data_IF_486832957643
#
_entry.id   IF_486832957643
#
_cell.length_a   1.000
_cell.length_b   1.000
_cell.length_c   1.000
_cell.angle_alpha   90.00
_cell.angle_beta   90.00
_cell.angle_gamma   90.00
#
_symmetry.space_group_name_H-M   'P 1'
#
loop_
_entity.id
_entity.type
_entity.pdbx_description
1 polymer ?
#
# COMPACT_ATOMS: atom_id res chain seq x y z
N UNK A 1 -0.62 -1.39 2.85
CA UNK A 1 -0.40 -1.12 3.89
C UNK A 1 -1.44 -1.28 4.81
N UNK A 2 -1.83 -0.82 5.76
CA UNK A 2 -2.42 -1.01 6.81
C UNK A 2 -2.70 -2.63 7.29
N UNK A 3 -4.03 -2.99 7.82
CA UNK A 3 -3.90 -4.47 8.05
C UNK A 3 -4.36 -5.20 6.84
N UNK A 4 -3.16 -6.33 7.15
CA UNK A 4 -2.40 -7.05 6.66
C UNK A 4 -3.33 -7.68 5.57
N UNK A 5 -3.65 -7.97 4.40
CA UNK A 5 -4.49 -9.06 3.73
C UNK A 5 -5.70 -9.24 4.18
N UNK A 6 -6.22 -8.17 4.18
CA UNK A 6 -7.31 -7.88 4.52
C UNK A 6 -8.37 -7.52 3.58
N UNK A 7 -8.20 -7.14 2.44
CA UNK A 7 -9.12 -6.87 1.64
C UNK A 7 -9.17 -8.12 0.46
N UNK A 8 -8.03 -9.03 0.54
CA UNK A 8 -8.23 -9.65 -0.01
C UNK A 8 -9.18 -11.05 0.85
N UNK A 9 -9.07 -11.00 1.75
CA UNK A 9 -9.92 -11.47 2.90
C UNK A 9 -11.32 -11.30 3.03
N UNK A 10 -11.61 -9.48 2.78
CA UNK A 10 -13.25 -9.03 3.08
C UNK A 10 -13.46 -9.86 1.92
N UNK A 11 -13.04 -9.78 0.36
CA UNK A 11 -13.43 -9.91 -0.80
C UNK A 11 -14.21 -11.28 -0.80
N UNK A 12 -13.19 -12.26 -0.10
CA UNK A 12 -13.65 -13.95 0.02
C UNK A 12 -14.48 -14.33 1.37
N UNK A 13 -14.97 -13.54 1.98
CA UNK A 13 -15.55 -13.64 3.11
C UNK A 13 -16.82 -12.91 3.06
N UNK A 14 -16.88 -11.73 2.71
CA UNK A 14 -17.72 -10.75 3.28
C UNK A 14 -17.97 -9.98 1.47
N UNK A 15 -18.22 -10.39 0.49
CA UNK A 15 -17.97 -9.96 -1.12
C UNK A 15 -19.38 -8.46 -0.98
N UNK A 16 -20.54 -8.80 -0.32
CA UNK A 16 -20.95 -8.00 -0.81
C UNK A 16 -21.00 -6.50 -0.22
N UNK A 17 -19.80 -6.33 0.52
CA UNK A 17 -19.87 -5.27 1.24
C UNK A 17 -19.14 -4.13 0.22
N UNK A 18 -18.71 -4.59 -1.01
CA UNK A 18 -17.76 -3.79 -1.89
C UNK A 18 -19.39 -3.22 -3.29
N UNK A 19 -19.23 -1.96 -2.63
CA UNK A 19 -20.59 -1.42 -4.13
C UNK A 19 -19.84 -0.94 -4.73
N UNK A 20 -19.94 -1.48 -6.08
CA UNK A 20 -18.91 -0.66 -7.15
C UNK A 20 -19.61 0.28 -7.60
N UNK A 21 -18.84 0.99 -8.11
CA UNK A 21 -19.09 2.80 -8.58
C UNK A 21 -18.01 2.46 -9.84
N UNK A 22 -18.81 2.89 -10.84
CA UNK A 22 -18.51 2.79 -12.05
C UNK A 22 -18.56 4.57 -13.03
N UNK A 23 -18.78 5.79 -11.87
CA UNK A 23 -18.75 6.97 -12.67
C UNK A 23 -18.51 7.95 -11.25
N UNK A 24 -17.67 8.69 -11.27
CA UNK A 24 -17.27 9.84 -10.99
C UNK A 24 -18.24 10.85 -10.67
N UNK A 25 -19.00 10.70 -11.34
CA UNK A 25 -20.52 11.57 -11.18
C UNK A 25 -21.73 11.62 -9.73
N UNK A 26 -21.20 10.08 -9.58
CA UNK A 26 -21.70 9.54 -8.48
C UNK A 26 -21.42 10.20 -7.06
N UNK A 27 -20.43 10.95 -6.74
CA UNK A 27 -20.03 11.85 -5.59
C UNK A 27 -20.54 13.51 -6.01
N UNK A 28 -21.22 13.49 -7.19
CA UNK A 28 -22.01 14.68 -7.24
C UNK A 28 -22.35 15.53 -6.11
N UNK A 29 -21.61 16.59 -6.04
CA UNK A 29 -22.25 17.29 -4.61
C UNK A 29 -21.98 17.29 -3.25
N UNK A 30 -21.30 14.96 -2.95
CA UNK A 30 -20.73 14.93 -2.19
C UNK A 30 -19.63 15.92 -1.43
N UNK A 31 -19.13 16.17 -0.09
CA UNK A 31 -17.98 16.06 0.60
C UNK A 31 -16.96 14.68 0.71
N UNK A 32 -15.75 14.80 0.09
CA UNK A 32 -14.98 14.14 0.28
C UNK A 32 -13.51 14.49 1.53
N UNK A 33 -13.24 13.37 2.02
CA UNK A 33 -12.21 13.57 2.57
C UNK A 33 -10.99 12.25 1.86
N UNK A 34 -9.37 12.79 1.45
CA UNK A 34 -8.93 12.52 0.77
C UNK A 34 -7.41 11.74 1.37
N UNK A 35 -7.08 11.11 1.16
CA UNK A 35 -5.45 11.00 1.51
C UNK A 35 -4.63 11.27 0.56
N UNK A 36 -4.14 12.32 0.65
CA UNK A 36 -3.03 12.90 -0.56
C UNK A 36 -1.73 12.01 -0.18
N UNK A 37 -1.58 12.15 0.82
CA UNK A 37 0.05 11.20 0.74
C UNK A 37 -0.04 9.82 0.03
N UNK A 38 -0.78 9.26 0.63
CA UNK A 38 -1.13 7.81 -0.35
C UNK A 38 -1.39 7.51 -2.02
N UNK A 39 -1.93 9.03 -2.09
CA UNK A 39 -2.26 9.47 -3.67
C UNK A 39 -1.23 9.89 -4.30
N UNK A 40 -0.68 10.73 -3.66
CA UNK A 40 0.81 11.38 -4.21
C UNK A 40 1.92 10.47 -4.44
N UNK A 41 1.95 9.30 -3.72
CA UNK A 41 2.46 7.98 -3.71
C UNK A 41 2.07 7.01 -4.92
N UNK A 42 0.92 6.83 -5.13
CA UNK A 42 0.44 6.02 -6.34
C UNK A 42 0.42 6.48 -7.70
N UNK A 43 0.65 7.95 -8.02
CA UNK A 43 1.07 8.93 -8.45
C UNK A 43 2.12 9.00 -9.42
N UNK A 44 3.40 9.00 -8.22
CA UNK A 44 4.67 8.90 -8.54
C UNK A 44 5.15 7.26 -8.97
N UNK A 45 4.56 6.23 -8.28
CA UNK A 45 5.09 4.91 -8.72
C UNK A 45 4.34 4.84 -10.35
N UNK A 46 2.88 5.33 -10.79
CA UNK A 46 2.59 4.95 -11.53
C UNK A 46 3.24 5.56 -12.87
N UNK A 47 3.69 6.84 -12.58
CA UNK A 47 5.04 7.62 -13.45
C UNK A 47 6.19 7.15 -13.86
N UNK A 48 6.49 6.40 -13.04
CA UNK A 48 8.02 5.88 -13.00
C UNK A 48 9.16 6.99 -12.40
N UNK A 49 8.28 7.86 -11.62
CA UNK A 49 9.37 8.81 -10.64
C UNK A 49 9.53 9.86 -11.56
N UNK A 50 8.73 9.90 -12.88
CA UNK A 50 8.95 11.64 -13.39
C UNK A 50 7.96 12.51 -12.30
N UNK A 51 8.83 13.12 -11.89
CA UNK A 51 7.76 14.51 -11.14
C UNK A 51 6.77 15.34 -12.20
N UNK A 52 7.15 15.88 -13.37
CA UNK A 52 6.30 16.53 -14.06
C UNK A 52 4.94 16.17 -14.07
N UNK A 53 5.38 14.61 -14.40
CA UNK A 53 3.58 13.63 -14.87
C UNK A 53 3.55 13.71 -13.40
N UNK A 54 3.88 13.43 -12.57
CA UNK A 54 2.70 13.40 -11.20
C UNK A 54 2.43 14.57 -11.13
N UNK A 55 2.69 16.27 -11.40
CA UNK A 55 2.40 17.45 -10.74
C UNK A 55 1.29 17.38 -11.64
N UNK A 56 1.02 17.17 -13.39
CA UNK A 56 0.10 17.12 -14.23
C UNK A 56 -0.32 16.45 -13.97
N UNK A 57 -0.65 15.08 -13.15
CA UNK A 57 -1.67 14.09 -12.33
C UNK A 57 -2.69 14.33 -11.45
N UNK A 58 -1.65 15.32 -10.32
CA UNK A 58 -2.35 16.34 -9.07
C UNK A 58 -3.21 17.22 -9.89
N UNK A 59 -3.13 18.19 -10.56
CA UNK A 59 -3.45 18.97 -11.47
C UNK A 59 -4.98 18.44 -12.21
N UNK A 60 -4.15 17.54 -12.75
CA UNK A 60 -6.01 16.64 -13.44
C UNK A 60 -6.51 16.17 -12.64
N UNK A 61 -6.40 15.54 -11.32
CA UNK A 61 -7.05 15.26 -10.37
C UNK A 61 -8.02 16.44 -10.00
N UNK A 62 -7.62 17.50 -9.32
CA UNK A 62 -8.26 18.16 -8.97
C UNK A 62 -9.42 19.15 -9.75
N UNK A 63 -9.06 19.39 -11.04
CA UNK A 63 -9.52 20.07 -11.98
C UNK A 63 -11.09 18.66 -12.30
N UNK A 64 -10.94 17.73 -12.34
CA UNK A 64 -12.00 16.18 -12.24
C UNK A 64 -12.83 16.27 -11.32
N UNK A 65 -11.96 16.26 -10.21
CA UNK A 65 -13.26 16.65 -8.95
C UNK A 65 -14.06 17.98 -8.94
N UNK A 66 -13.45 18.93 -9.05
CA UNK A 66 -14.36 20.65 -9.78
C UNK A 66 -15.36 20.09 -10.49
N UNK A 67 -14.86 19.79 -11.35
CA UNK A 67 -16.07 19.54 -12.98
C UNK A 67 -16.83 18.28 -12.51
N UNK A 68 -16.74 17.90 -11.79
CA UNK A 68 -17.92 16.98 -11.10
C UNK A 68 -18.87 17.59 -9.87
N UNK A 69 -18.55 19.19 -9.64
CA UNK A 69 -18.68 19.50 -7.94
C UNK A 69 -18.74 18.78 -6.85
N UNK A 70 -17.39 18.27 -7.06
CA UNK A 70 -17.49 17.33 -5.43
C UNK A 70 -16.63 18.62 -4.65
N UNK A 71 -17.07 18.33 -3.66
CA UNK A 71 -16.07 19.30 -2.44
C UNK A 71 -15.10 18.43 -1.77
N UNK A 72 -13.54 18.86 -2.21
CA UNK A 72 -13.09 17.56 -1.73
C UNK A 72 -11.90 18.23 -0.33
N UNK A 73 -11.61 17.89 0.62
CA UNK A 73 -11.01 17.66 0.95
C UNK A 73 -9.32 17.15 1.38
N UNK A 74 -8.30 18.00 0.58
CA UNK A 74 -7.15 16.81 0.77
C UNK A 74 -6.54 16.85 1.64
N UNK A 75 -5.66 15.73 2.74
CA UNK A 75 -5.09 15.79 3.69
C UNK A 75 -4.15 15.31 3.64
N UNK A 76 -2.87 15.96 4.32
CA UNK A 76 -1.48 15.60 3.94
C UNK A 76 -1.33 14.95 5.55
N UNK A 77 -0.16 13.70 5.89
CA UNK A 77 0.58 13.68 6.97
C UNK A 77 0.96 14.60 7.61
N UNK A 78 0.78 14.35 8.95
CA UNK A 78 1.63 15.57 10.01
C UNK A 78 2.82 14.67 10.79
N UNK A 79 2.96 14.88 12.10
CA UNK A 79 4.13 14.60 12.68
C UNK A 79 3.49 13.09 13.17
N UNK A 80 4.21 12.05 12.13
CA UNK A 80 3.78 10.52 12.91
C UNK A 80 4.86 10.09 13.51
N UNK A 81 5.69 11.07 14.33
CA UNK A 81 6.51 10.57 15.73
C UNK A 81 5.98 9.83 16.72
N UNK A 82 6.32 8.60 17.05
CA UNK A 82 6.37 7.84 17.68
C UNK A 82 4.88 6.75 18.02
N UNK A 83 4.12 7.69 17.04
CA UNK A 83 2.64 6.70 16.98
C UNK A 83 2.88 5.19 15.41
N UNK A 84 3.63 5.20 15.23
CA UNK A 84 4.21 4.64 13.92
C UNK A 84 5.35 3.46 13.77
N UNK A 85 6.12 3.80 15.24
CA UNK A 85 7.29 3.07 14.92
C UNK A 85 7.53 1.77 15.00
N UNK A 86 7.01 1.08 15.11
CA UNK A 86 7.34 -0.72 14.43
C UNK A 86 6.96 -0.72 12.74
N UNK A 87 6.39 0.17 12.49
CA UNK A 87 5.96 0.07 10.88
C UNK A 87 7.57 1.29 10.25
N UNK A 88 7.42 1.74 10.93
CA UNK A 88 8.73 3.11 10.38
C UNK A 88 10.05 1.66 10.45
N UNK A 89 10.51 0.80 11.42
CA UNK A 89 11.95 -0.23 11.58
C UNK A 89 11.25 -1.29 10.75
N UNK A 90 10.03 -1.63 10.64
CA UNK A 90 9.63 -2.36 9.29
C UNK A 90 10.23 -1.74 8.01
N UNK A 91 8.98 -0.83 7.41
CA UNK A 91 9.48 -0.14 6.41
C UNK A 91 11.47 0.18 5.51
N UNK A 92 12.25 0.85 6.79
CA UNK A 92 13.19 1.04 6.64
C UNK A 92 13.61 -0.36 6.61
N UNK A 93 13.87 -1.82 7.23
CA UNK A 93 14.50 -3.07 6.92
C UNK A 93 13.66 -3.32 5.84
N UNK A 94 12.81 -3.38 5.19
CA UNK A 94 12.48 -3.75 3.30
C UNK A 94 13.06 -3.07 2.44
N UNK A 95 12.98 -1.53 2.65
CA UNK A 95 14.04 -0.68 2.06
C UNK A 95 15.97 -1.14 1.89
N UNK A 96 15.90 -1.63 3.03
CA UNK A 96 17.44 -2.02 2.91
C UNK A 96 17.63 -3.11 2.01
N UNK A 97 16.97 -4.15 2.36
CA UNK A 97 16.42 -5.54 1.68
C UNK A 97 16.23 -5.10 -0.06
N UNK A 98 15.35 -3.96 -0.31
CA UNK A 98 15.57 -4.06 -1.79
C UNK A 98 16.69 -3.08 -2.32
N UNK A 99 17.27 -2.36 -1.71
CA UNK A 99 18.57 -1.50 -1.74
C UNK A 99 19.37 -3.03 -2.60
N UNK A 100 19.63 -3.64 -1.60
CA UNK A 100 20.74 -4.40 -1.85
C UNK A 100 20.63 -5.50 -2.91
N UNK A 101 19.26 -5.86 -2.90
CA UNK A 101 18.89 -6.71 -3.81
C UNK A 101 18.81 -5.81 -5.72
N UNK A 102 18.60 -4.08 -5.07
CA UNK A 102 19.26 -3.95 -6.26
C UNK A 102 20.55 -3.38 -6.67
N UNK A 103 21.48 -3.72 -6.05
CA UNK A 103 22.76 -3.57 -6.12
C UNK A 103 23.23 -5.17 -6.30
N UNK A 104 22.74 -6.16 -5.94
CA UNK A 104 22.63 -7.38 -6.54
C UNK A 104 22.32 -7.69 -8.25
N UNK A 105 21.47 -7.17 -8.40
CA UNK A 105 20.68 -7.13 -9.80
C UNK A 105 22.07 -6.15 -10.81
N UNK A 106 22.41 -4.93 -9.72
CA UNK A 106 23.38 -4.32 -11.37
C UNK A 106 25.02 -4.76 -11.35
N UNK A 107 25.32 -6.10 -10.11
CA UNK A 107 26.42 -6.68 -10.16
C UNK A 107 26.28 -7.92 -11.20
N UNK A 108 24.78 -8.33 -10.95
CA UNK A 108 24.72 -9.44 -12.31
C UNK A 108 24.77 -9.09 -13.55
N UNK A 109 24.21 -7.68 -13.72
CA UNK A 109 24.58 -7.10 -15.07
C UNK A 109 25.88 -7.21 -15.78
N UNK A 110 26.83 -6.57 -15.09
CA UNK A 110 28.36 -6.57 -14.44
C UNK A 110 28.50 -7.94 -15.09
N UNK A 111 28.40 -8.98 -14.42
CA UNK A 111 28.79 -9.71 -14.67
C UNK A 111 28.56 -10.33 -15.98
N UNK A 112 27.22 -10.09 -16.79
CA UNK A 112 26.54 -10.89 -17.56
C UNK A 112 27.38 -9.93 -19.02
N UNK A 113 27.78 -8.48 -18.69
CA UNK A 113 28.42 -7.81 -19.83
C UNK A 113 29.50 -8.31 -19.92
N UNK A 114 30.48 -8.33 -18.93
CA UNK A 114 31.63 -9.21 -19.07
C UNK A 114 31.74 -10.28 -19.76
N UNK A 115 31.05 -10.95 -19.61
CA UNK A 115 30.95 -12.30 -20.76
C UNK A 115 30.53 -12.39 -21.59
N UNK A 116 29.93 -10.96 -21.76
CA UNK A 116 30.08 -10.88 -23.46
C UNK A 116 31.08 -10.33 -23.88
N UNK A 117 32.11 -9.44 -23.46
CA UNK A 117 33.01 -9.17 -23.73
C UNK A 117 33.72 -10.49 -24.43
N UNK A 118 34.14 -11.24 -23.03
CA UNK A 118 34.95 -12.58 -22.79
C UNK A 118 34.74 -13.07 -24.82
N UNK A 119 33.55 -13.34 -24.90
CA UNK A 119 33.07 -13.74 -25.72
C UNK A 119 33.46 -13.12 -27.47
N UNK A 120 33.73 -11.80 -27.54
CA UNK A 120 33.84 -10.90 -28.22
C UNK A 120 32.72 -10.15 -28.61
N UNK A 121 31.66 -10.63 -28.07
CA UNK A 121 30.26 -10.01 -28.39
C UNK A 121 29.38 -8.87 -27.90
N UNK A 122 28.61 -8.09 -28.43
CA UNK A 122 28.08 -6.59 -27.94
C UNK A 122 26.56 -7.10 -27.63
N UNK A 123 25.97 -6.98 -26.61
CA UNK A 123 24.62 -7.38 -26.90
C UNK A 123 24.11 -6.64 -27.28
N UNK A 124 23.24 -6.45 -28.48
CA UNK A 124 22.23 -5.44 -28.89
C UNK A 124 21.15 -4.86 -28.14
N UNK A 125 21.27 -3.81 -27.63
CA UNK A 125 20.35 -3.09 -27.05
C UNK A 125 18.75 -3.39 -27.31
N UNK A 126 17.73 -4.02 -27.63
CA UNK A 126 16.71 -4.11 -28.26
C UNK A 126 15.85 -3.27 -26.69
N UNK A 127 15.16 -2.62 -27.04
CA UNK A 127 14.24 -1.72 -26.84
C UNK A 127 13.13 -3.35 -26.78
N UNK A 128 12.45 -3.97 -25.34
CA UNK A 128 12.05 -4.68 -25.19
C UNK A 128 10.74 -4.45 -24.85
N UNK A 129 9.58 -4.54 -25.44
CA UNK A 129 8.08 -4.72 -24.99
C UNK A 129 7.85 -6.38 -24.42
N UNK A 130 6.94 -6.31 -23.92
CA UNK A 130 7.07 -7.42 -23.06
C UNK A 130 6.64 -8.76 -23.69
N UNK A 131 5.93 -8.41 -24.62
CA UNK A 131 5.62 -9.15 -26.06
C UNK A 131 6.58 -10.16 -26.65
N UNK A 132 7.63 -9.30 -26.74
CA UNK A 132 8.96 -9.51 -27.37
C UNK A 132 9.17 -10.65 -26.47
N UNK A 133 10.32 -10.15 -25.53
CA UNK A 133 10.43 -11.47 -24.23
C UNK A 133 10.09 -12.87 -24.53
N UNK A 134 8.44 -12.76 -24.41
CA UNK A 134 7.92 -14.06 -24.27
C UNK A 134 7.99 -14.63 -25.76
N UNK A 135 8.01 -14.17 -26.53
CA UNK A 135 8.79 -14.90 -28.47
C UNK A 135 10.03 -14.86 -28.24
N UNK A 136 11.00 -14.43 -27.53
CA UNK A 136 12.20 -14.62 -27.93
C UNK A 136 12.66 -16.42 -27.15
N UNK A 137 12.08 -16.29 -25.75
CA UNK A 137 11.41 -17.65 -24.83
C UNK A 137 11.15 -18.79 -25.81
N UNK A 138 9.87 -18.15 -26.01
CA UNK A 138 9.45 -19.51 -27.31
C UNK A 138 10.88 -20.38 -28.52
N UNK A 139 11.12 -19.17 -29.15
CA UNK A 139 12.12 -19.36 -30.70
C UNK A 139 13.27 -19.90 -30.04
N UNK A 140 14.13 -19.44 -28.75
CA UNK A 140 14.99 -20.05 -27.87
C UNK A 140 15.00 -21.99 -27.36
N UNK A 141 13.61 -21.98 -26.87
CA UNK A 141 13.33 -22.88 -26.91
C UNK A 141 13.04 -24.06 -28.08
N UNK A 142 12.85 -23.58 -28.82
CA UNK A 142 12.60 -24.40 -30.16
C UNK A 142 13.93 -24.47 -30.70
N UNK A 143 14.37 -23.75 -30.64
CA UNK A 143 15.87 -23.71 -31.31
C UNK A 143 16.67 -24.66 -30.53
N UNK A 144 16.49 -24.93 -29.22
CA UNK A 144 17.58 -25.92 -28.80
C UNK A 144 16.93 -27.13 -28.60
N UNK A 145 15.47 -27.50 -29.51
CA UNK A 145 14.97 -28.92 -29.64
C UNK A 145 15.27 -29.38 -30.81
N UNK A 146 15.86 -28.39 -31.92
CA UNK A 146 15.87 -28.79 -33.69
C UNK A 146 17.16 -28.74 -33.65
N UNK A 147 18.66 -28.59 -32.63
CA UNK A 147 19.89 -28.44 -32.82
C UNK A 147 20.23 -29.88 -32.32
N UNK A 148 19.91 -31.36 -33.77
CA UNK A 148 20.77 -32.29 -33.34
C UNK A 148 22.18 -32.44 -34.06
N UNK A 149 22.88 -31.44 -33.94
CA UNK A 149 23.95 -31.58 -34.63
C UNK A 149 25.44 -30.97 -34.22
N UNK A 150 26.28 -31.00 -34.26
CA UNK A 150 27.54 -31.15 -33.38
C UNK A 150 28.22 -29.80 -34.59
N UNK A 151 27.45 -28.74 -35.18
CA UNK A 151 27.82 -27.60 -35.35
C UNK A 151 28.11 -26.51 -34.12
N UNK A 152 29.55 -26.68 -33.99
CA UNK A 152 30.09 -25.70 -33.12
C UNK A 152 29.14 -24.07 -33.22
N UNK A 153 29.61 -23.49 -34.65
CA UNK A 153 28.61 -22.14 -34.63
C UNK A 153 27.06 -22.35 -34.11
N UNK A 154 26.59 -22.95 -34.59
CA UNK A 154 24.84 -22.90 -34.13
C UNK A 154 24.79 -23.26 -32.69
N UNK A 155 25.38 -23.53 -32.19
CA UNK A 155 25.71 -23.75 -30.42
C UNK A 155 26.32 -22.34 -29.46
N UNK A 156 27.24 -21.74 -30.52
CA UNK A 156 27.36 -20.26 -30.14
C UNK A 156 26.63 -19.41 -30.23
N UNK A 157 25.83 -19.46 -31.85
CA UNK A 157 24.49 -18.32 -31.75
C UNK A 157 23.68 -19.00 -30.81
N UNK A 158 23.70 -20.05 -30.62
CA UNK A 158 22.54 -20.54 -29.30
C UNK A 158 22.35 -19.59 -27.85
N UNK A 159 24.22 -19.62 -27.77
CA UNK A 159 24.59 -19.30 -26.52
C UNK A 159 24.91 -18.05 -26.22
N UNK A 160 24.50 -16.97 -27.26
CA UNK A 160 24.33 -15.35 -27.51
C UNK A 160 23.28 -14.85 -27.62
N UNK A 161 21.77 -16.07 -27.96
CA UNK A 161 20.63 -14.78 -27.89
C UNK A 161 20.33 -15.55 -26.49
N UNK A 162 20.92 -16.98 -25.90
CA UNK A 162 20.19 -16.99 -24.22
C UNK A 162 21.02 -15.69 -23.60
N UNK A 163 22.42 -15.29 -23.31
CA UNK A 163 22.73 -14.59 -22.92
C UNK A 163 21.94 -13.19 -23.10
N UNK A 164 22.11 -13.00 -24.55
CA UNK A 164 20.91 -11.74 -24.57
C UNK A 164 19.92 -11.75 -23.60
N UNK A 165 18.91 -12.79 -23.51
CA UNK A 165 17.89 -12.38 -23.01
C UNK A 165 18.16 -12.42 -21.42
N UNK A 166 19.16 -13.22 -21.02
CA UNK A 166 19.32 -13.24 -19.55
C UNK A 166 19.56 -11.39 -19.53
N UNK A 167 20.45 -10.57 -20.04
CA UNK A 167 20.81 -9.26 -19.75
C UNK A 167 19.57 -8.66 -20.15
N UNK A 168 18.78 -8.81 -20.65
CA UNK A 168 17.26 -7.88 -21.17
C UNK A 168 16.67 -8.65 -19.59
N UNK A 169 16.32 -9.58 -19.63
CA UNK A 169 15.67 -10.04 -17.99
C UNK A 169 16.28 -9.34 -16.91
N UNK A 170 17.57 -9.59 -16.74
CA UNK A 170 18.02 -8.39 -15.68
C UNK A 170 17.85 -7.31 -15.69
N UNK A 171 18.17 -6.26 -16.41
CA UNK A 171 17.94 -4.75 -17.01
C UNK A 171 16.60 -4.35 -17.17
N UNK A 172 15.67 -5.80 -17.87
CA UNK A 172 14.14 -5.03 -16.79
C UNK A 172 13.78 -4.95 -15.60
N UNK A 173 14.53 -6.26 -14.44
CA UNK A 173 14.05 -6.20 -13.15
C UNK A 173 14.84 -5.23 -12.75
N UNK A 174 16.41 -4.57 -13.36
CA UNK A 174 16.87 -3.63 -12.68
C UNK A 174 16.11 -2.19 -12.91
N UNK A 175 15.87 -1.91 -13.69
CA UNK A 175 14.55 -0.82 -14.33
C UNK A 175 13.45 -0.58 -12.67
N UNK A 176 12.73 -1.54 -12.84
CA UNK A 176 11.54 -2.23 -12.00
C UNK A 176 12.61 -1.59 -10.80
N UNK A 177 13.01 -1.96 -10.07
CA UNK A 177 13.84 -1.60 -8.81
C UNK A 177 14.06 -0.68 -8.67
N UNK A 178 14.36 0.04 -9.62
CA UNK A 178 15.24 1.60 -9.54
C UNK A 178 13.84 2.24 -8.79
N UNK A 179 12.65 1.92 -9.78
CA UNK A 179 11.36 2.82 -9.58
C UNK A 179 11.43 2.02 -8.05
N UNK A 180 11.02 1.37 -7.29
CA UNK A 180 10.62 0.35 -6.19
C UNK A 180 11.74 1.33 -5.21
N UNK A 181 12.97 1.35 -5.27
CA UNK A 181 14.02 2.01 -4.32
C UNK A 181 13.59 3.44 -4.57
N UNK A 182 13.01 4.00 -5.16
CA UNK A 182 13.05 5.61 -4.99
C UNK A 182 11.44 6.04 -4.22
N UNK A 183 11.57 7.25 -3.55
CA UNK A 183 10.84 7.77 -3.32
C UNK A 183 10.19 9.30 -3.74
N UNK A 184 9.26 9.45 -3.60
CA UNK A 184 8.84 11.08 -3.87
C UNK A 184 9.88 12.07 -2.71
N UNK A 185 9.75 13.04 -3.23
CA UNK A 185 10.83 13.93 -2.20
C UNK A 185 9.62 14.79 -1.51
N UNK A 186 10.61 15.75 -0.81
CA UNK A 186 9.52 16.75 0.36
C UNK A 186 8.98 17.99 -0.47
N UNK A 187 10.05 18.39 -1.58
CA UNK A 187 9.84 19.20 -2.84
C UNK A 187 8.66 18.66 -3.45
N UNK A 188 8.42 17.48 -4.25
CA UNK A 188 7.39 16.68 -4.88
C UNK A 188 5.76 17.00 -4.18
N UNK A 189 6.22 16.74 -2.73
CA UNK A 189 4.97 17.05 -1.89
C UNK A 189 4.49 18.91 -1.74
N UNK A 190 5.95 19.36 -1.39
CA UNK A 190 5.09 20.80 -1.76
C UNK A 190 4.84 21.45 -2.91
N UNK A 191 5.19 21.22 -3.85
CA UNK A 191 4.22 21.32 -5.14
C UNK A 191 2.87 20.36 -5.23
N UNK A 192 2.88 19.49 -5.21
CA UNK A 192 1.35 18.87 -5.04
C UNK A 192 0.35 19.70 -4.27
N UNK A 193 1.14 20.13 -3.27
CA UNK A 193 0.09 20.72 -2.13
C UNK A 193 0.16 22.32 -2.81
N UNK A 194 0.79 22.73 -3.58
CA UNK A 194 1.00 24.23 -3.88
C UNK A 194 -0.58 24.08 -5.35
N UNK A 195 -0.32 23.46 -5.85
CA UNK A 195 -1.25 22.66 -6.80
C UNK A 195 -3.13 22.71 -6.53
N UNK A 196 -3.43 21.97 -5.29
CA UNK A 196 -4.34 21.84 -5.14
C UNK A 196 -4.78 22.55 -4.10
N UNK A 197 -4.01 23.51 -3.29
CA UNK A 197 -4.24 25.39 -2.88
C UNK A 197 -4.77 25.54 -3.88
N UNK A 198 -4.16 25.89 -4.64
CA UNK A 198 -4.67 26.63 -6.16
C UNK A 198 -5.98 26.56 -7.32
N UNK A 199 -6.00 25.20 -7.01
CA UNK A 199 -7.45 24.91 -7.58
C UNK A 199 -8.78 24.48 -6.94
N UNK A 200 -8.28 24.25 -5.48
CA UNK A 200 -9.28 24.31 -4.76
C UNK A 200 -9.93 25.82 -3.52
N UNK A 201 -10.86 25.10 -3.44
CA UNK A 201 -11.54 26.64 -2.58
C UNK A 201 -10.58 26.65 -0.47
N UNK A 202 -10.80 27.62 -0.34
CA UNK A 202 -9.71 28.04 0.54
C UNK A 202 -9.71 26.75 2.12
N UNK A 203 -9.04 26.37 2.81
CA UNK A 203 -9.11 25.51 3.56
C UNK A 203 -9.15 24.28 3.44
N UNK A 204 -9.18 23.74 2.32
CA UNK A 204 -9.42 22.81 1.33
C UNK A 204 -8.25 21.12 1.67
N UNK A 205 -6.99 22.28 1.82
CA UNK A 205 -6.03 21.12 2.00
C UNK A 205 -5.49 21.36 3.62
N UNK A 206 -5.15 20.39 4.18
CA UNK A 206 -4.81 20.03 5.60
C UNK A 206 -3.54 19.40 5.67
N UNK A 207 -3.44 19.57 6.56
CA UNK A 207 -2.36 18.67 7.50
C UNK A 207 -2.69 17.89 8.65
N UNK A 208 -2.61 17.03 8.73
CA UNK A 208 -3.30 16.39 9.80
C UNK A 208 -2.12 16.27 10.71
N UNK A 209 -2.87 16.65 12.36
CA UNK A 209 -1.86 16.70 13.35
C UNK A 209 -0.98 15.81 13.50
N UNK A 210 -1.13 14.37 13.08
CA UNK A 210 -0.70 13.08 12.82
C UNK A 210 -0.69 12.27 11.33
N UNK A 211 -1.26 11.30 11.86
CA UNK A 211 -1.64 10.62 10.42
C UNK A 211 -2.97 10.89 9.69
N UNK A 212 -2.61 11.24 8.48
CA UNK A 212 -3.82 11.86 7.46
C UNK A 212 -4.91 10.42 7.54
N UNK A 213 -4.89 9.12 7.30
CA UNK A 213 -6.20 8.12 7.06
C UNK A 213 -6.51 8.12 8.49
N UNK A 214 -6.02 8.48 9.71
CA UNK A 214 -6.65 9.10 11.35
C UNK A 214 -7.54 10.13 10.84
N UNK A 215 -7.13 11.15 10.65
CA UNK A 215 -7.64 12.67 10.20
C UNK A 215 -8.77 12.73 9.54
N UNK A 216 -8.89 11.59 8.16
CA UNK A 216 -9.81 11.73 7.15
C UNK A 216 -10.86 10.74 7.62
N UNK A 217 -10.81 9.43 8.46
CA UNK A 217 -11.48 9.07 9.59
C UNK A 217 -12.39 9.65 10.64
N UNK A 218 -11.86 10.53 10.95
CA UNK A 218 -12.11 11.64 12.05
C UNK A 218 -13.36 12.37 11.42
N UNK A 219 -13.34 13.16 10.32
CA UNK A 219 -13.80 13.95 9.69
C UNK A 219 -14.72 13.31 8.77
N UNK A 220 -15.26 11.88 8.41
CA UNK A 220 -16.26 11.62 8.19
C UNK A 220 -17.16 10.81 9.30
N UNK A 221 -16.26 10.07 10.13
CA UNK A 221 -16.98 9.88 12.01
C UNK A 221 -17.67 11.04 12.34
N UNK A 222 -17.27 12.34 12.21
CA UNK A 222 -17.82 13.43 12.57
C UNK A 222 -19.22 14.23 11.62
N UNK A 223 -18.73 13.64 10.48
CA UNK A 223 -20.24 13.89 9.30
C UNK A 223 -19.56 15.09 9.33
N UNK A 224 -18.86 15.96 9.06
CA UNK A 224 -18.30 16.54 8.18
C UNK A 224 -18.04 16.73 6.61
N UNK A 225 -17.79 14.61 6.16
CA UNK A 225 -17.85 14.44 4.95
C UNK A 225 -18.37 12.84 4.33
N UNK A 226 -18.87 12.78 3.59
CA UNK A 226 -19.54 12.15 3.34
C UNK A 226 -18.92 10.96 3.26
N UNK A 227 -17.80 10.84 2.74
CA UNK A 227 -16.24 9.58 2.82
C UNK A 227 -15.46 9.83 2.49
N UNK A 228 -14.59 9.25 3.41
CA UNK A 228 -13.29 8.55 3.49
C UNK A 228 -12.63 8.07 2.31
N UNK A 229 -11.58 8.67 1.64
CA UNK A 229 -11.40 8.28 0.26
C UNK A 229 -9.55 7.50 0.88
N UNK A 230 -9.27 6.31 0.69
CA UNK A 230 -7.58 6.03 0.85
C UNK A 230 -7.81 4.32 0.21
N UNK A 231 -6.80 4.15 0.05
CA UNK A 231 -6.48 2.73 -0.33
C UNK A 231 -6.21 1.73 0.91
N UNK A 232 -6.35 2.46 2.42
CA UNK A 232 -5.76 1.41 3.22
C UNK A 232 -7.16 1.31 4.56
N UNK A 233 -7.55 -0.33 4.53
CA UNK A 233 -8.67 -0.50 5.76
C UNK A 233 -8.71 0.12 6.77
N UNK A 234 -7.03 0.49 7.19
CA UNK A 234 -7.01 1.08 8.71
C UNK A 234 -8.15 2.45 8.69
N UNK A 235 -8.61 3.14 7.69
CA UNK A 235 -9.38 4.17 7.99
C UNK A 235 -10.59 3.56 8.51
N UNK A 236 -10.98 1.90 8.19
CA UNK A 236 -12.81 1.14 8.31
C UNK A 236 -12.08 1.01 10.48
N UNK A 237 -11.17 0.96 10.67
CA UNK A 237 -10.67 0.79 11.67
C UNK A 237 -10.61 1.84 12.94
N UNK A 238 -10.27 2.61 12.39
CA UNK A 238 -10.55 4.20 12.98
C UNK A 238 -11.77 4.92 13.16
N UNK A 239 -13.15 4.29 12.77
CA UNK A 239 -14.63 4.33 12.69
C UNK A 239 -14.64 5.22 11.84
N UNK A 240 -14.30 5.70 9.91
CA UNK A 240 -14.93 6.00 9.00
C UNK A 240 -16.45 5.06 8.52
N UNK A 241 -17.46 5.85 8.70
CA UNK A 241 -19.07 5.07 8.26
C UNK A 241 -18.66 4.44 6.80
N UNK A 242 -17.73 5.49 5.77
CA UNK A 242 -17.67 5.46 4.41
C UNK A 242 -16.54 5.53 3.91
N UNK A 243 -15.47 3.96 3.13
CA UNK A 243 -14.29 4.15 3.13
C UNK A 243 -14.79 3.89 1.21
N UNK A 244 -14.08 4.71 0.38
CA UNK A 244 -13.78 4.77 -0.71
C UNK A 244 -12.66 4.26 -1.09
N UNK A 245 -12.30 3.08 -1.96
CA UNK A 245 -11.45 2.37 -2.46
C UNK A 245 -10.93 2.70 -3.94
N UNK A 246 -9.90 2.46 -4.28
CA UNK A 246 -9.50 2.25 -5.53
C UNK A 246 -9.86 3.55 -6.65
N UNK A 247 -9.89 4.76 -5.25
CA UNK A 247 -10.99 5.63 -6.37
C UNK A 247 -10.21 6.63 -7.70
N UNK A 248 -11.20 7.03 -8.09
CA UNK A 248 -10.42 7.54 -9.86
C UNK A 248 -10.44 5.65 -10.81
N UNK A 249 -10.22 4.86 -10.38
CA UNK A 249 -10.13 3.76 -11.06
C UNK A 249 -11.39 2.94 -11.30
N UNK A 250 -12.69 3.51 -12.59
CA UNK A 250 -13.95 3.16 -13.01
C UNK A 250 -13.91 1.54 -12.66
N UNK A 251 -13.09 0.91 -13.44
CA UNK A 251 -12.85 -0.35 -13.37
C UNK A 251 -12.78 -1.06 -11.74
N UNK A 252 -12.32 -0.16 -10.60
CA UNK A 252 -12.45 -1.25 -9.41
C UNK A 252 -12.80 -0.26 -8.27
N UNK A 253 -13.24 0.83 -8.43
CA UNK A 253 -13.44 2.20 -7.59
C UNK A 253 -15.07 1.31 -6.81
N UNK A 254 -14.54 1.63 -5.79
CA UNK A 254 -15.96 1.18 -4.70
C UNK A 254 -15.93 1.77 -3.41
N UNK A 255 -17.34 1.97 -2.94
CA UNK A 255 -17.73 2.03 -1.39
C UNK A 255 -17.86 1.04 -0.55
N UNK A 256 -17.34 0.88 0.67
CA UNK A 256 -17.57 0.14 1.69
C UNK A 256 -18.44 0.64 2.86
N UNK A 257 -19.01 0.67 3.46
CA UNK A 257 -19.70 0.62 4.57
C UNK A 257 -19.18 -0.18 6.04
N UNK A 258 -18.59 0.55 6.82
CA UNK A 258 -18.34 -0.17 7.96
C UNK A 258 -19.07 -0.78 8.67
N UNK A 259 -20.68 -1.00 8.82
CA UNK A 259 -22.17 -1.55 9.87
C UNK A 259 -22.22 -3.35 8.39
N UNK A 260 -21.11 -2.67 6.89
CA UNK A 260 -21.83 -3.70 6.17
C UNK A 260 -20.89 -5.13 6.87
N UNK A 261 -19.56 -4.26 6.79
CA UNK A 261 -18.04 -5.10 7.31
C UNK A 261 -18.36 -5.56 8.81
N UNK A 262 -18.77 -4.83 9.43
CA UNK A 262 -18.93 -5.88 10.82
C UNK A 262 -20.01 -6.82 10.87
N UNK A 263 -21.13 -6.68 10.32
CA UNK A 263 -22.66 -7.00 9.91
C UNK A 263 -21.97 -8.53 9.06
N UNK A 264 -21.26 -8.15 8.20
CA UNK A 264 -20.02 -9.45 7.03
C UNK A 264 -19.75 -10.30 8.19
N UNK A 265 -18.76 -9.71 8.71
CA UNK A 265 -17.43 -10.55 10.21
C UNK A 265 -18.27 -10.62 10.99
N UNK A 266 -19.64 -10.52 11.13
CA UNK A 266 -20.18 -10.84 12.68
C UNK A 266 -19.54 -10.83 13.98
N UNK A 267 -18.87 -9.64 13.70
CA UNK A 267 -17.70 -8.89 15.01
C UNK A 267 -18.31 -7.40 15.31
N UNK A 268 -18.48 -6.57 16.91
CA UNK A 268 -18.76 -5.36 16.99
C UNK A 268 -17.14 -4.64 16.77
N UNK A 269 -17.30 -3.26 16.75
CA UNK A 269 -16.76 -2.36 16.47
C UNK A 269 -14.94 -2.51 17.32
N UNK A 270 -15.20 -3.03 18.98
CA UNK A 270 -14.38 -2.88 19.44
C UNK A 270 -13.58 -4.64 19.00
N UNK A 271 -14.73 -5.56 18.47
CA UNK A 271 -13.47 -6.64 18.03
C UNK A 271 -13.16 -6.61 16.80
N UNK A 272 -13.30 -5.82 16.18
CA UNK A 272 -12.62 -4.99 14.27
C UNK A 272 -11.59 -4.67 14.71
N UNK A 273 -11.62 -3.77 16.23
CA UNK A 273 -10.33 -3.31 16.02
C UNK A 273 -9.13 -4.54 16.67
N UNK A 274 -9.76 -5.15 17.66
CA UNK A 274 -9.05 -6.45 17.78
C UNK A 274 -8.54 -7.03 16.87
N UNK A 275 -9.44 -7.29 15.85
CA UNK A 275 -8.84 -8.17 14.98
C UNK A 275 -8.06 -7.46 13.86
N UNK A 276 -8.13 -5.99 13.79
CA UNK A 276 -6.67 -5.55 12.96
C UNK A 276 -5.57 -5.32 13.40
N UNK A 277 -5.94 -4.96 14.59
CA UNK A 277 -4.60 -5.52 15.70
C UNK A 277 -3.67 -6.47 15.33
N UNK A 278 -4.34 -7.58 15.40
CA UNK A 278 -3.75 -9.10 15.13
C UNK A 278 -3.68 -9.19 13.86
N UNK A 279 -4.21 -8.84 13.05
CA UNK A 279 -3.82 -8.69 11.69
C UNK A 279 -2.41 -8.25 11.16
N UNK A 280 -2.11 -7.68 12.22
CA UNK A 280 -0.96 -6.43 11.92
C UNK A 280 -1.12 -5.20 11.65
N UNK A 281 -1.49 -4.03 12.19
CA UNK A 281 -1.80 -2.79 11.74
C UNK A 281 0.06 -1.92 11.69
N UNK A 282 -0.29 -0.72 11.40
CA UNK A 282 0.85 0.50 11.36
C UNK A 282 1.33 0.76 12.73
N UNK A 283 0.12 0.50 13.50
CA UNK A 283 0.94 0.84 15.27
C UNK A 283 1.13 -0.53 16.02
N UNK A 284 0.89 -0.88 15.92
CA UNK A 284 1.32 -2.52 16.90
C UNK A 284 2.35 -3.56 16.33
N UNK A 285 3.15 -4.05 16.30
CA UNK A 285 3.92 -5.67 15.92
C UNK A 285 2.75 -6.87 15.70
N UNK A 286 2.98 -7.87 14.78
CA UNK A 286 2.57 -8.74 14.32
C UNK A 286 2.77 -9.86 14.99
N UNK A 287 1.51 -10.76 15.51
CA UNK A 287 1.52 -11.87 16.26
C UNK A 287 2.31 -12.94 14.70
N UNK A 288 3.23 -13.83 15.59
CA UNK A 288 3.52 -14.97 14.32
C UNK A 288 2.20 -15.47 14.05
N UNK A 289 2.61 -16.07 12.76
CA UNK A 289 1.60 -17.00 12.15
C UNK A 289 0.06 -16.46 12.56
N UNK A 290 -0.61 -15.65 12.72
CA UNK A 290 -1.85 -15.29 12.77
C UNK A 290 -2.08 -14.16 11.47
N UNK A 291 -3.03 -14.54 10.51
CA UNK A 291 -3.20 -13.65 9.60
C UNK A 291 -4.99 -13.59 9.90
N UNK A 292 -5.92 -12.60 8.89
CA UNK A 292 -7.10 -12.53 9.25
C UNK A 292 -7.66 -13.44 9.44
N UNK A 293 -8.06 -14.96 9.06
CA UNK A 293 -8.53 -16.04 9.03
C UNK A 293 -8.36 -16.39 10.49
N UNK A 294 -7.65 -16.50 11.19
CA UNK A 294 -7.05 -16.49 12.63
C UNK A 294 -7.66 -15.74 13.27
N UNK A 295 -7.62 -14.22 13.12
CA UNK A 295 -7.83 -13.11 13.71
C UNK A 295 -9.31 -13.20 14.02
N UNK A 296 -9.77 -13.59 12.94
CA UNK A 296 -11.14 -13.51 12.85
C UNK A 296 -12.13 -14.61 14.24
N UNK A 297 -11.46 -16.13 14.11
CA UNK A 297 -11.63 -16.97 14.95
C UNK A 297 -11.58 -16.32 16.05
N UNK A 298 -10.05 -15.78 16.57
CA UNK A 298 -9.75 -15.81 17.66
C UNK A 298 -10.67 -14.67 18.47
N UNK A 299 -11.12 -13.54 17.74
CA UNK A 299 -11.67 -12.60 18.29
C UNK A 299 -13.33 -12.69 17.99
N UNK A 300 -13.89 -13.87 17.50
CA UNK A 300 -15.41 -14.46 17.86
C UNK A 300 -15.29 -15.49 19.27
N UNK A 301 -14.32 -15.66 18.58
CA UNK A 301 -14.42 -16.88 20.32
C UNK A 301 -14.24 -16.66 21.41
N UNK A 302 -13.09 -15.89 21.89
CA UNK A 302 -12.53 -14.92 23.21
C UNK A 302 -12.86 -13.57 23.43
N UNK A 303 -13.75 -12.88 22.34
CA UNK A 303 -14.10 -11.43 22.70
C UNK A 303 -12.77 -10.15 22.43
N UNK A 304 -11.62 -10.65 22.71
CA UNK A 304 -11.04 -9.27 22.95
C UNK A 304 -9.73 -10.38 22.91
N UNK A 305 -8.53 -9.33 22.77
CA UNK A 305 -7.09 -9.77 22.99
C UNK A 305 -6.62 -10.31 24.07
N UNK A 306 -6.91 -9.59 24.94
CA UNK A 306 -6.75 -10.01 26.78
C UNK A 306 -7.07 -11.69 26.41
N UNK A 307 -8.39 -11.55 26.67
CA UNK A 307 -9.16 -12.79 26.90
C UNK A 307 -8.49 -14.19 26.38
N UNK A 308 -7.78 -13.68 25.08
CA UNK A 308 -7.01 -14.71 24.09
C UNK A 308 -5.77 -14.38 24.35
N UNK A 309 -4.69 -14.20 25.22
CA UNK A 309 -3.59 -13.85 24.83
C UNK A 309 -2.87 -14.97 25.51
N UNK A 310 -2.80 -15.13 26.69
CA UNK A 310 -2.07 -16.22 27.10
C UNK A 310 -1.94 -17.89 26.70
N UNK A 311 -3.79 -18.19 26.32
CA UNK A 311 -3.72 -19.41 25.78
C UNK A 311 -3.52 -19.76 24.31
N UNK A 312 -3.53 -18.18 23.46
CA UNK A 312 -3.58 -18.10 22.09
C UNK A 312 -2.45 -17.19 21.39
N UNK A 313 -1.70 -16.54 22.06
CA UNK A 313 -1.03 -15.32 21.07
C UNK A 313 0.01 -15.08 21.96
N UNK A 314 0.60 -15.74 23.74
CA UNK A 314 1.70 -15.77 23.83
C UNK A 314 2.71 -17.10 23.73
N UNK A 315 1.87 -17.88 23.36
CA UNK A 315 2.18 -18.97 22.79
C UNK A 315 3.34 -19.38 21.28
N UNK A 316 3.01 -18.39 20.25
CA UNK A 316 3.74 -18.12 19.07
C UNK A 316 4.66 -17.37 19.25
N UNK A 317 5.12 -16.54 20.14
CA UNK A 317 6.43 -15.62 20.34
C UNK A 317 7.65 -16.99 20.36
N UNK A 318 8.26 -16.26 19.54
CA UNK A 318 9.65 -16.85 19.89
C UNK A 318 10.98 -16.45 21.34
N UNK A 319 10.69 -15.23 21.65
CA UNK A 319 11.43 -14.64 22.61
C UNK A 319 10.36 -13.95 23.63
N UNK A 320 10.93 -13.53 24.57
CA UNK A 320 9.80 -12.72 25.79
C UNK A 320 10.71 -11.31 25.38
N UNK A 321 11.29 -10.89 24.20
CA UNK A 321 11.45 -9.74 24.39
C UNK A 321 10.55 -9.32 23.22
N UNK A 322 9.91 -10.51 22.35
CA UNK A 322 8.89 -10.15 21.12
C UNK A 322 7.57 -9.84 21.88
N UNK A 323 7.17 -10.69 23.52
CA UNK A 323 6.33 -11.23 23.75
C UNK A 323 6.13 -9.54 24.66
N UNK A 324 7.38 -9.16 25.27
CA UNK A 324 7.16 -7.74 26.00
C UNK A 324 6.89 -6.41 24.98
N UNK A 325 7.54 -6.40 23.81
CA UNK A 325 7.05 -5.65 22.77
C UNK A 325 6.14 -5.57 22.39
N UNK A 326 4.98 -6.81 22.04
CA UNK A 326 3.29 -6.89 21.29
C UNK A 326 2.66 -6.39 22.53
N UNK A 327 2.76 -6.42 24.01
CA UNK A 327 1.57 -6.09 25.01
C UNK A 327 0.98 -4.50 25.13
N UNK A 328 2.49 -3.52 25.04
CA UNK A 328 2.76 -1.95 24.77
C UNK A 328 2.21 -1.66 23.47
N UNK A 329 2.27 -2.20 22.46
CA UNK A 329 1.94 -2.01 21.00
C UNK A 329 0.57 -2.26 20.41
N UNK A 330 -0.06 -3.30 21.32
CA UNK A 330 -1.61 -3.06 21.11
C UNK A 330 -2.15 -2.49 21.30
N UNK A 331 -2.35 -2.13 23.14
CA UNK A 331 -2.55 -1.59 23.96
C UNK A 331 -2.63 0.08 23.24
N UNK A 332 -1.45 0.58 22.88
CA UNK A 332 -1.24 1.90 21.79
C UNK A 332 -2.13 1.94 20.79
N UNK A 333 -2.44 0.64 20.09
CA UNK A 333 -2.83 0.60 18.63
C UNK A 333 -4.28 0.72 19.07
N UNK A 334 -4.99 0.27 19.76
CA UNK A 334 -6.09 0.35 20.28
C UNK A 334 -6.57 1.44 20.67
N UNK A 335 -5.83 2.05 21.27
CA UNK A 335 -6.09 3.69 21.91
C UNK A 335 -6.04 4.59 20.70
N UNK A 336 -5.21 4.70 19.37
CA UNK A 336 -4.98 5.16 17.94
C UNK A 336 -6.44 5.09 17.74
N UNK A 337 -7.42 3.61 17.48
CA UNK A 337 -8.25 3.49 17.18
C UNK A 337 -9.89 3.96 18.28
N UNK A 338 -9.33 4.32 18.91
CA UNK A 338 -10.46 4.65 19.92
C UNK A 338 -10.97 5.79 20.02
N UNK A 339 -9.99 6.65 20.52
CA UNK A 339 -10.35 8.00 19.97
C UNK A 339 -10.71 8.77 19.02
N UNK A 340 -10.76 7.97 18.33
CA UNK A 340 -11.95 8.62 17.13
C UNK A 340 -13.31 8.22 17.35
N UNK A 341 -13.67 6.72 17.51
CA UNK A 341 -14.50 6.93 18.12
C UNK A 341 -15.34 7.55 19.21
N UNK A 342 -14.37 7.98 20.05
CA UNK A 342 -15.11 8.74 21.15
C UNK A 342 -15.54 10.21 20.86
N UNK A 343 -14.25 10.70 19.53
CA UNK A 343 -15.33 12.15 19.11
C UNK A 343 -16.41 12.09 18.47
N UNK A 344 -16.37 10.57 17.67
CA UNK A 344 -17.73 10.63 17.09
C UNK A 344 -18.99 10.61 17.99
N UNK A 345 -19.31 10.34 19.24
CA UNK A 345 -19.75 10.21 20.68
C UNK A 345 -19.87 11.44 21.32
N UNK A 346 -19.31 12.61 20.67
CA UNK A 346 -19.44 14.14 21.41
C UNK A 346 -18.35 14.23 22.65
N UNK A 347 -17.74 12.86 23.09
CA UNK A 347 -17.04 12.58 24.00
C UNK A 347 -15.29 13.74 24.60
N UNK A 348 -15.12 14.78 25.28
CA UNK A 348 -14.43 15.13 25.54
C UNK A 348 -13.13 14.33 25.84
N UNK A 349 -12.18 14.91 25.11
CA UNK A 349 -10.92 14.36 25.01
C UNK A 349 -10.29 13.68 26.39
N UNK A 350 -10.09 12.81 27.17
CA UNK A 350 -9.28 12.67 28.01
C UNK A 350 -7.66 13.18 27.83
N UNK A 351 -7.26 13.98 28.86
CA UNK A 351 -5.51 14.00 28.46
C UNK A 351 -4.70 13.26 28.62
N UNK A 352 -3.80 12.99 27.27
CA UNK A 352 -2.91 12.14 27.10
C UNK A 352 -2.14 12.11 28.25
N UNK A 353 -2.02 10.82 28.91
CA UNK A 353 -1.59 10.13 29.92
C UNK A 353 -0.15 9.64 29.01
N UNK A 354 0.95 10.84 29.51
CA UNK A 354 2.50 10.79 28.83
C UNK A 354 3.24 11.01 30.26
N UNK A 355 3.75 9.88 30.28
CA UNK A 355 4.54 8.95 31.01
C UNK A 355 5.60 7.80 30.19
#
# INVERSE_FOLDING_TARGET
MGIQGFGVFLRKKAPGVFRSVDKLSYFKGAKLAIDMEHKVYQMFYRNAGNYDAVLRDVDSFVKRLNAQSIDAYFVFDGDTKGLKNTAHVKRKKEQERRVEKHEELEAHIKDLEAKCEEKGYKPELIMVDKDIVVRSRKAAKRTRLQVESEDEAALAAIEEVALDFEIVKAKTRHASSTIQIAKPTRELFKEARLILERGSPPGRVITAPDDAERHIALLAAGGKVNFAVSADYDTLAFGSPNLVIDFMNPAKMAIIHLDDVLEGLGVSMEQFIDFAILCGCDFSGKVPGIGPHRALEIVRKYGCIEDAYDAKLKPRFKTSEEVEAFQPDFARARFCHREVERRRLGDKPEPAACD
#
